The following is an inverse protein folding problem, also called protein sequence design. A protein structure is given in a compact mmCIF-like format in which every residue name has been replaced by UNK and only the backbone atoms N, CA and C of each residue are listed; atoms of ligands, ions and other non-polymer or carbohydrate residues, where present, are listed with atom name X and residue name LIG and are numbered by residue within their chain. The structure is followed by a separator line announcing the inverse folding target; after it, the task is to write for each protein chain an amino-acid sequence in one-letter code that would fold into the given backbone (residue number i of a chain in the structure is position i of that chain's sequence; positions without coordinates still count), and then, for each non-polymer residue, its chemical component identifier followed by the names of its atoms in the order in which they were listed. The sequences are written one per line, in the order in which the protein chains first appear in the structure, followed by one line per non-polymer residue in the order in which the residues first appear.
data_IF_314632203408
#
_entry.id   IF_314632203408
#
_cell.length_a   1.000
_cell.length_b   1.000
_cell.length_c   1.000
_cell.angle_alpha   90.00
_cell.angle_beta   90.00
_cell.angle_gamma   90.00
#
_symmetry.space_group_name_H-M   'P 1'
#
loop_
_entity.id
_entity.type
_entity.pdbx_description
1 polymer ?
#
# COMPACT_ATOMS: atom_id res chain seq x y z
N UNK A 1 16.81 -23.08 -25.69
CA UNK A 1 16.07 -22.85 -24.12
C UNK A 1 16.60 -21.49 -23.40
N UNK A 2 17.39 -20.55 -24.00
CA UNK A 2 17.67 -19.32 -23.15
C UNK A 2 16.28 -18.39 -23.89
N UNK A 3 15.83 -18.65 -24.23
CA UNK A 3 14.87 -17.08 -24.54
C UNK A 3 13.28 -17.48 -23.40
N UNK A 4 13.30 -18.75 -23.13
CA UNK A 4 12.17 -19.14 -22.63
C UNK A 4 12.17 -18.47 -20.93
N UNK A 5 13.20 -18.86 -20.95
CA UNK A 5 13.42 -18.19 -19.28
C UNK A 5 13.23 -16.86 -19.30
N UNK A 6 14.12 -16.15 -20.18
CA UNK A 6 13.54 -15.00 -20.40
C UNK A 6 12.74 -14.32 -20.98
N UNK A 7 11.66 -14.83 -21.27
CA UNK A 7 10.27 -14.71 -21.42
C UNK A 7 9.25 -14.93 -19.66
N UNK A 8 9.94 -15.88 -19.71
CA UNK A 8 8.93 -16.28 -18.31
C UNK A 8 9.53 -14.87 -17.44
N UNK A 9 10.72 -14.65 -17.28
CA UNK A 9 11.01 -13.43 -16.25
C UNK A 9 10.56 -11.97 -16.56
N UNK A 10 9.93 -11.85 -17.97
CA UNK A 10 9.61 -10.32 -18.16
C UNK A 10 8.07 -10.78 -18.38
N UNK A 11 7.45 -12.28 -18.39
CA UNK A 11 6.02 -12.08 -17.64
C UNK A 11 5.78 -12.07 -16.15
N UNK A 12 6.59 -12.43 -15.35
CA UNK A 12 6.61 -12.27 -14.19
C UNK A 12 6.99 -10.87 -13.66
N UNK A 13 7.81 -10.18 -14.55
CA UNK A 13 7.69 -8.54 -14.05
C UNK A 13 6.61 -7.60 -14.51
N UNK A 14 6.21 -8.17 -15.78
CA UNK A 14 4.74 -7.79 -16.22
C UNK A 14 3.34 -8.00 -15.42
N UNK A 15 3.13 -8.69 -14.90
CA UNK A 15 2.03 -9.16 -13.95
C UNK A 15 2.34 -8.69 -12.64
N UNK A 16 3.38 -8.48 -12.36
CA UNK A 16 4.20 -7.63 -11.22
C UNK A 16 3.79 -5.98 -10.92
N UNK A 17 4.05 -5.39 -12.40
CA UNK A 17 3.39 -4.24 -12.10
C UNK A 17 2.12 -3.57 -12.30
N UNK A 18 1.11 -4.83 -12.85
CA UNK A 18 -0.06 -5.12 -13.21
C UNK A 18 -0.79 -5.39 -11.57
N UNK A 19 -0.20 -6.14 -11.10
CA UNK A 19 -0.91 -6.78 -9.17
C UNK A 19 -0.47 -5.31 -8.41
N UNK A 20 0.25 -4.50 -8.79
CA UNK A 20 0.75 -3.46 -7.79
C UNK A 20 -0.21 -2.50 -6.87
N UNK A 21 -1.82 -2.62 -6.55
CA UNK A 21 -2.26 -1.68 -5.95
C UNK A 21 -2.34 -2.43 -4.21
N UNK A 22 -2.03 -3.74 -4.35
CA UNK A 22 -1.62 -4.13 -2.88
C UNK A 22 -0.08 -3.33 -2.20
N UNK A 23 0.55 -3.81 -2.89
CA UNK A 23 2.03 -3.33 -2.43
C UNK A 23 1.72 -1.86 -2.00
N UNK A 24 1.07 -0.66 -1.79
CA UNK A 24 0.54 0.07 -1.33
C UNK A 24 0.37 0.53 0.14
N UNK A 25 -0.60 -0.36 0.62
CA UNK A 25 -1.31 -0.05 1.69
C UNK A 25 -0.48 -0.98 3.09
N UNK A 26 0.12 -2.04 2.53
CA UNK A 26 1.11 -3.13 3.69
C UNK A 26 1.96 -2.28 4.13
N UNK A 27 3.13 -1.01 3.47
CA UNK A 27 3.95 -0.41 4.79
C UNK A 27 3.64 0.19 5.73
N UNK A 28 2.61 0.60 5.81
CA UNK A 28 1.67 1.62 6.81
C UNK A 28 1.01 0.24 7.64
N UNK A 29 -0.06 -0.33 7.43
CA UNK A 29 -0.26 -1.38 8.41
C UNK A 29 1.05 -2.33 8.66
N UNK A 30 1.66 -2.32 8.00
CA UNK A 30 2.82 -3.55 8.80
C UNK A 30 3.83 -2.64 10.11
N UNK A 31 3.83 -0.97 9.69
CA UNK A 31 4.22 -0.06 10.53
C UNK A 31 3.98 -0.21 11.71
N UNK A 32 2.44 -0.44 11.59
CA UNK A 32 1.64 -0.19 12.64
C UNK A 32 1.33 -1.25 13.53
N UNK A 33 1.67 -2.11 12.88
CA UNK A 33 1.59 -4.00 13.53
C UNK A 33 2.93 -4.03 13.88
N UNK A 34 4.15 -3.98 13.76
CA UNK A 34 5.32 -4.00 14.30
C UNK A 34 5.20 -3.26 15.50
N UNK A 35 4.31 -3.11 16.16
CA UNK A 35 4.49 -2.93 17.51
C UNK A 35 3.34 -3.67 18.14
N UNK A 36 2.81 -4.57 17.71
CA UNK A 36 1.27 -5.75 18.27
C UNK A 36 1.87 -7.01 18.28
N UNK A 37 3.14 -7.65 18.19
CA UNK A 37 3.70 -8.81 18.40
C UNK A 37 3.38 -9.94 17.91
N UNK A 38 2.69 -9.73 16.70
CA UNK A 38 2.01 -11.12 15.72
C UNK A 38 3.32 -11.36 15.11
N UNK A 39 3.21 -12.79 14.95
CA UNK A 39 4.10 -13.11 13.77
C UNK A 39 4.06 -12.98 12.51
N UNK A 40 3.96 -11.87 11.48
CA UNK A 40 4.36 -11.22 10.61
C UNK A 40 4.66 -12.61 9.43
N UNK A 41 3.73 -13.04 8.80
CA UNK A 41 4.26 -13.48 7.67
C UNK A 41 4.51 -12.11 6.28
N UNK A 42 5.90 -12.16 5.90
CA UNK A 42 6.13 -11.05 4.86
C UNK A 42 5.09 -11.56 3.92
N UNK A 43 4.63 -10.28 3.24
CA UNK A 43 4.00 -10.74 1.92
C UNK A 43 5.21 -11.45 1.15
N UNK A 44 5.98 -11.32 0.89
CA UNK A 44 7.56 -11.96 0.25
C UNK A 44 7.07 -13.22 0.74
N UNK A 45 6.73 -13.50 1.66
CA UNK A 45 6.79 -15.26 2.07
C UNK A 45 5.70 -16.00 1.73
N UNK A 46 4.56 -14.94 1.45
CA UNK A 46 3.21 -15.66 1.40
C UNK A 46 2.75 -15.97 -0.37
N UNK A 47 3.99 -14.96 -1.26
CA UNK A 47 4.29 -15.28 -2.74
C UNK A 47 5.22 -15.73 -3.09
N UNK A 48 6.19 -16.29 -2.21
CA UNK A 48 7.55 -17.19 -2.34
C UNK A 48 6.74 -18.59 -1.73
N UNK A 49 5.76 -18.94 -1.66
CA UNK A 49 4.58 -20.16 -1.20
C UNK A 49 4.13 -20.39 -1.95
N UNK A 50 3.36 -19.41 -2.69
CA UNK A 50 2.07 -19.11 -3.81
C UNK A 50 3.18 -19.60 -5.18
N UNK A 51 4.13 -19.31 -5.06
CA UNK A 51 4.63 -19.24 -6.96
C UNK A 51 6.06 -20.55 -6.38
N UNK A 52 6.35 -20.67 -5.73
CA UNK A 52 7.05 -22.31 -4.83
C UNK A 52 8.08 -21.73 -5.55
N UNK A 53 8.88 -20.39 -5.01
CA UNK A 53 10.21 -20.00 -5.16
C UNK A 53 11.42 -20.38 -4.82
N UNK A 54 12.16 -20.65 -5.94
CA UNK A 54 13.31 -21.13 -4.70
C UNK A 54 13.91 -19.87 -4.18
N UNK A 55 15.28 -20.44 -3.48
CA UNK A 55 15.88 -19.70 -2.10
C UNK A 55 16.72 -18.38 -3.42
N UNK A 56 17.09 -18.56 -4.07
CA UNK A 56 17.65 -17.33 -5.26
C UNK A 56 16.73 -16.52 -5.55
N UNK A 57 15.69 -17.31 -6.29
CA UNK A 57 14.47 -16.53 -6.84
C UNK A 57 14.28 -15.86 -5.85
N UNK A 58 13.44 -15.76 -4.76
CA UNK A 58 13.14 -15.27 -3.15
C UNK A 58 14.09 -14.12 -3.16
N UNK A 59 15.28 -14.31 -2.98
CA UNK A 59 16.56 -13.52 -3.04
C UNK A 59 16.73 -12.01 -3.89
N UNK A 60 16.01 -12.68 -5.42
CA UNK A 60 15.83 -11.65 -6.50
C UNK A 60 14.72 -11.11 -6.42
N UNK A 61 13.33 -11.35 -6.10
CA UNK A 61 11.90 -10.85 -5.98
C UNK A 61 12.31 -10.17 -4.47
N UNK A 62 12.70 -10.33 -3.40
CA UNK A 62 12.80 -9.46 -2.23
C UNK A 62 13.69 -8.41 -2.37
N UNK A 63 14.65 -8.44 -3.31
CA UNK A 63 15.49 -7.21 -3.86
C UNK A 63 14.25 -6.27 -4.63
N UNK A 64 13.80 -6.71 -5.67
CA UNK A 64 12.62 -5.88 -6.46
C UNK A 64 12.07 -5.48 -6.02
N UNK A 65 11.38 -5.69 -4.86
CA UNK A 65 10.03 -5.65 -3.88
C UNK A 65 10.99 -4.53 -2.96
N UNK A 66 11.82 -4.59 -2.64
CA UNK A 66 12.61 -3.00 -1.71
C UNK A 66 12.93 -2.07 -2.35
N UNK A 67 13.29 -2.49 -3.48
CA UNK A 67 14.04 -0.95 -4.57
C UNK A 67 12.54 -0.60 -5.49
N UNK A 68 11.35 -1.67 -5.69
CA UNK A 68 9.84 -0.50 -5.84
C UNK A 68 9.88 0.35 -4.57
N UNK A 69 9.39 -0.26 -3.31
CA UNK A 69 8.84 0.25 -2.36
C UNK A 69 9.61 1.59 -2.10
N UNK A 70 11.18 1.78 -1.98
CA UNK A 70 11.77 2.77 -2.02
C UNK A 70 11.19 3.83 -2.52
N UNK A 71 11.52 3.86 -4.17
CA UNK A 71 10.52 4.70 -5.12
C UNK A 71 9.45 5.09 -4.92
N UNK A 72 8.00 3.76 -4.41
CA UNK A 72 7.19 4.46 -3.91
C UNK A 72 7.22 5.12 -2.82
N UNK A 73 7.49 5.05 -2.47
CA UNK A 73 7.81 5.59 -0.65
C UNK A 73 8.78 7.43 -0.79
N UNK A 74 9.48 7.37 -1.82
CA UNK A 74 10.20 8.43 -2.17
C UNK A 74 8.87 9.40 -2.96
N UNK A 75 8.02 9.04 -4.01
CA UNK A 75 7.31 10.05 -4.51
C UNK A 75 5.87 10.34 -3.59
N UNK A 76 5.53 8.65 -2.75
CA UNK A 76 4.13 9.16 -1.86
C UNK A 76 4.72 9.85 -0.38
N UNK A 77 5.89 10.10 0.05
CA UNK A 77 6.34 10.43 1.61
C UNK A 77 6.00 11.93 1.10
N UNK A 78 6.46 13.18 0.08
CA UNK A 78 5.82 14.56 -0.04
C UNK A 78 4.34 14.30 -0.43
N UNK A 79 3.78 13.38 -1.20
CA UNK A 79 2.39 13.56 -1.96
C UNK A 79 1.80 13.38 -0.85
N UNK A 80 1.64 12.36 0.06
CA UNK A 80 0.62 11.96 1.43
C UNK A 80 0.20 13.45 1.98
N UNK A 81 0.99 14.42 2.76
CA UNK A 81 0.74 15.32 3.33
C UNK A 81 0.20 16.70 2.13
N UNK A 82 -0.06 16.79 1.39
CA UNK A 82 -0.72 16.94 0.36
C UNK A 82 -2.00 16.81 0.24
N UNK A 83 -2.10 15.71 0.02
CA UNK A 83 -3.64 14.71 -0.11
C UNK A 83 -4.51 15.34 0.95
N UNK A 84 -3.48 14.76 2.19
CA UNK A 84 -4.49 15.44 3.34
C UNK A 84 -4.53 16.76 4.15
N UNK A 85 -4.00 17.85 3.45
CA UNK A 85 -4.61 19.00 3.23
C UNK A 85 -6.05 19.82 1.97
N UNK A 86 -5.69 18.60 0.77
CA UNK A 86 -6.56 18.96 0.26
C UNK A 86 -7.84 18.43 0.63
N UNK A 87 -7.64 17.13 1.44
CA UNK A 87 -8.82 16.52 2.08
C UNK A 87 -9.87 17.31 3.44
N UNK A 88 -9.02 18.19 3.92
CA UNK A 88 -8.95 18.52 5.18
C UNK A 88 -9.66 20.14 4.80
N UNK A 89 -9.43 20.56 3.68
CA UNK A 89 -9.81 22.05 2.71
C UNK A 89 -11.13 21.61 2.33
N UNK A 90 -11.56 20.19 1.97
CA UNK A 90 -12.95 19.97 1.52
C UNK A 90 -13.70 19.61 2.64
N UNK A 91 -13.31 19.22 3.46
CA UNK A 91 -13.98 18.96 4.66
C UNK A 91 -14.49 20.21 5.36
N UNK A 92 -13.48 21.39 5.70
CA UNK A 92 -14.07 22.40 6.34
C UNK A 92 -14.49 23.17 5.33
N UNK A 93 -14.72 23.08 3.83
CA UNK A 93 -15.51 24.06 2.88
C UNK A 93 -17.21 23.23 3.28
N UNK A 94 -16.89 22.43 2.87
CA UNK A 94 -18.19 21.61 3.67
C UNK A 94 -18.73 21.88 4.87
N UNK A 95 -17.87 21.87 5.75
CA UNK A 95 -18.55 22.08 6.97
C UNK A 95 -19.61 23.68 7.08
N UNK A 96 -18.74 24.36 6.55
CA UNK A 96 -19.36 25.95 6.21
C UNK A 96 -20.23 26.20 5.73
N UNK A 97 -20.73 24.74 4.88
CA UNK A 97 -22.47 24.97 4.31
C UNK A 97 -23.73 24.18 4.83
N UNK A 98 -22.76 23.55 5.88
CA UNK A 98 -24.11 22.87 7.01
C UNK A 98 -24.76 23.64 8.15
N UNK A 99 -25.62 23.46 8.80
CA UNK A 99 -26.56 23.25 10.11
C UNK A 99 -25.87 23.04 11.04
N UNK A 100 -26.08 23.32 12.30
CA UNK A 100 -25.31 23.03 12.96
C UNK A 100 -25.71 21.07 13.51
N UNK A 101 -27.08 21.00 13.42
CA UNK A 101 -27.42 19.61 13.22
C UNK A 101 -26.92 18.60 12.18
N UNK A 102 -26.66 19.45 11.09
CA UNK A 102 -25.96 18.69 9.85
C UNK A 102 -24.49 18.22 10.05
N UNK A 103 -24.27 19.44 10.78
CA UNK A 103 -22.37 19.55 11.10
C UNK A 103 -22.08 17.80 12.15
N UNK A 104 -22.90 17.94 13.22
CA UNK A 104 -22.92 16.79 14.30
C UNK A 104 -22.93 15.16 13.22
N UNK A 105 -23.91 15.44 12.64
CA UNK A 105 -23.72 13.93 11.50
C UNK A 105 -22.40 14.18 10.70
N UNK A 106 -22.63 14.98 9.89
CA UNK A 106 -21.02 15.19 9.17
C UNK A 106 -20.18 14.58 9.97
N UNK A 107 -19.82 15.23 11.16
CA UNK A 107 -18.81 14.58 11.85
C UNK A 107 -18.38 13.36 12.47
N UNK A 108 -19.36 12.44 13.13
CA UNK A 108 -19.69 11.50 13.71
C UNK A 108 -19.27 10.51 11.87
N UNK A 109 -19.82 10.79 10.92
CA UNK A 109 -19.49 10.39 9.78
C UNK A 109 -17.89 9.95 9.13
N UNK A 110 -17.70 10.87 9.26
CA UNK A 110 -15.89 11.14 9.32
C UNK A 110 -15.09 10.39 10.12
N UNK A 111 -15.71 10.26 11.72
CA UNK A 111 -15.05 9.40 12.35
C UNK A 111 -15.43 7.73 12.21
N UNK A 112 -16.60 7.69 11.92
CA UNK A 112 -16.31 5.88 11.16
C UNK A 112 -15.90 5.70 9.82
N UNK A 113 -15.33 6.51 9.03
CA UNK A 113 -14.77 6.16 8.05
C UNK A 113 -13.51 6.37 8.11
N UNK A 114 -12.62 7.00 9.31
CA UNK A 114 -11.82 6.94 9.52
C UNK A 114 -10.81 5.42 10.19
N UNK A 115 -11.83 5.16 10.90
CA UNK A 115 -11.96 3.58 11.64
C UNK A 115 -11.49 2.69 10.99
N UNK A 116 -11.77 2.50 9.76
CA UNK A 116 -12.45 1.44 8.34
C UNK A 116 -11.04 1.79 7.40
N UNK A 117 -9.75 2.29 7.35
CA UNK A 117 -9.07 2.44 6.28
C UNK A 117 -7.82 2.93 7.28
#
# INVERSE_FOLDING_TARGET
MLRSQQLAAMFLLGAFVVGGTLGFTVDRIVSDRLRAGAPQISVVDAFAEELELSAPQRAAVDSILTARNRVMDSIMGPLKPRLHAVRDSARHAIALRLTDAQRAKFDAYIERTKSHN
#
